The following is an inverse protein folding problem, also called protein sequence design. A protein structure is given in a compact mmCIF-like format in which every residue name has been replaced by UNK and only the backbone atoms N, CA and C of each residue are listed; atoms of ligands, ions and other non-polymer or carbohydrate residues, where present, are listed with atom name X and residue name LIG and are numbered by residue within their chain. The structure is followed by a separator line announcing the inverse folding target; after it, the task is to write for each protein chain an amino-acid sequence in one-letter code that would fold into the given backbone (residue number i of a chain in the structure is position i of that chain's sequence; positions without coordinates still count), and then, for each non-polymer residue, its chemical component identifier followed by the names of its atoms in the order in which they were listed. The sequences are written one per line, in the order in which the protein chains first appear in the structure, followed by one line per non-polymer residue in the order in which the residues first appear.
data_IF_662359861182
#
_entry.id   IF_662359861182
#
_cell.length_a   1.000
_cell.length_b   1.000
_cell.length_c   1.000
_cell.angle_alpha   90.00
_cell.angle_beta   90.00
_cell.angle_gamma   90.00
#
_symmetry.space_group_name_H-M   'P 1'
#
loop_
_entity.id
_entity.type
_entity.pdbx_description
1 polymer ?
#
# COMPACT_ATOMS: atom_id res chain seq x y z
N UNK A 1 -16.39 18.04 -56.67
CA UNK A 1 -15.17 18.21 -55.94
C UNK A 1 -15.66 18.79 -54.54
N UNK A 2 -14.86 17.60 -53.16
CA UNK A 2 -14.77 17.99 -52.54
C UNK A 2 -16.11 18.84 -51.14
N UNK A 3 -16.21 17.48 -50.23
CA UNK A 3 -16.93 17.27 -48.98
C UNK A 3 -15.79 17.63 -48.22
N UNK A 4 -15.38 18.36 -47.46
CA UNK A 4 -14.53 18.78 -46.28
C UNK A 4 -14.59 18.23 -44.76
N UNK A 5 -15.01 17.62 -44.13
CA UNK A 5 -15.83 17.08 -43.28
C UNK A 5 -14.80 17.68 -42.11
N UNK A 6 -15.49 18.32 -40.78
CA UNK A 6 -14.38 18.57 -39.64
C UNK A 6 -14.62 17.55 -38.73
N UNK A 7 -13.57 16.96 -38.39
CA UNK A 7 -13.39 16.25 -36.99
C UNK A 7 -13.04 16.47 -35.90
N UNK A 8 -13.90 17.13 -35.10
CA UNK A 8 -13.99 17.71 -33.72
C UNK A 8 -13.46 16.22 -33.04
N UNK A 9 -12.37 16.47 -32.63
CA UNK A 9 -11.26 15.76 -31.47
C UNK A 9 -12.09 15.95 -30.85
N UNK A 10 -12.61 15.09 -29.48
CA UNK A 10 -13.05 15.05 -28.37
C UNK A 10 -11.48 15.14 -27.35
N UNK A 11 -11.23 16.17 -26.96
CA UNK A 11 -9.86 16.08 -25.87
C UNK A 11 -10.73 15.61 -24.80
N UNK A 12 -10.34 13.60 -24.53
CA UNK A 12 -10.44 13.83 -23.18
C UNK A 12 -10.01 13.79 -22.19
N UNK A 13 -10.67 14.35 -21.05
CA UNK A 13 -9.89 14.92 -19.52
C UNK A 13 -9.35 14.17 -18.84
N UNK A 14 -8.19 13.44 -19.17
CA UNK A 14 -7.46 12.48 -18.17
C UNK A 14 -7.68 13.07 -17.18
N UNK A 15 -8.28 12.84 -15.81
CA UNK A 15 -8.87 13.15 -14.75
C UNK A 15 -7.46 12.90 -13.90
N UNK A 16 -6.78 13.39 -13.18
CA UNK A 16 -5.67 13.08 -12.11
C UNK A 16 -5.97 12.71 -10.88
N UNK A 17 -5.19 12.15 -10.70
CA UNK A 17 -5.76 11.14 -9.03
C UNK A 17 -5.09 12.37 -8.21
N UNK A 18 -6.55 12.55 -7.63
CA UNK A 18 -6.07 13.26 -5.86
C UNK A 18 -5.60 12.55 -4.98
N UNK A 19 -5.08 12.95 -4.21
CA UNK A 19 -4.54 12.79 -2.91
C UNK A 19 -5.92 12.95 -2.23
N UNK A 20 -6.54 11.70 -1.32
CA UNK A 20 -7.16 12.08 0.20
C UNK A 20 -6.79 11.51 2.01
N UNK A 21 -6.98 11.81 2.45
CA UNK A 21 -6.10 11.42 3.57
C UNK A 21 -7.36 11.15 4.72
N UNK A 22 -6.96 9.63 5.25
CA UNK A 22 -7.75 9.20 6.31
C UNK A 22 -7.16 8.73 7.55
N UNK A 23 -7.72 9.02 8.67
CA UNK A 23 -6.70 8.60 10.21
C UNK A 23 -6.99 6.96 10.28
N UNK A 24 -5.81 6.87 10.32
CA UNK A 24 -6.02 4.83 11.12
C UNK A 24 -5.82 5.08 12.27
N UNK A 25 -6.31 5.06 13.29
CA UNK A 25 -6.62 4.76 14.62
C UNK A 25 -6.90 3.37 15.23
N UNK A 26 -5.35 2.49 15.38
CA UNK A 26 -5.85 1.27 15.57
C UNK A 26 -6.48 0.86 16.79
N UNK A 27 -6.33 1.69 17.53
CA UNK A 27 -7.38 1.42 19.04
C UNK A 27 -8.84 1.66 18.97
N UNK A 28 -9.37 2.63 17.45
CA UNK A 28 -10.64 2.71 17.57
C UNK A 28 -11.14 1.51 16.52
N UNK A 29 -10.19 0.90 16.26
CA UNK A 29 -10.75 -0.53 15.04
C UNK A 29 -11.50 -1.57 15.80
N UNK A 30 -12.71 -1.85 15.25
CA UNK A 30 -12.74 -3.13 15.17
C UNK A 30 -12.51 -4.41 15.28
N UNK A 31 -12.03 -5.20 16.55
CA UNK A 31 -11.62 -6.46 16.16
C UNK A 31 -11.71 -7.23 15.74
N UNK A 32 -11.90 -8.08 14.88
CA UNK A 32 -12.38 -9.00 14.02
C UNK A 32 -11.45 -10.43 14.59
N UNK A 33 -10.66 -10.58 14.33
CA UNK A 33 -10.22 -11.95 14.90
C UNK A 33 -8.78 -11.29 15.83
N UNK A 34 -8.78 -12.43 17.19
CA UNK A 34 -7.43 -12.50 17.97
C UNK A 34 -6.97 -13.69 18.28
N UNK A 35 -5.47 -14.31 18.70
CA UNK A 35 -4.94 -15.32 18.81
C UNK A 35 -4.30 -14.66 20.00
N UNK A 36 -4.73 -15.52 21.31
CA UNK A 36 -4.00 -15.28 22.69
C UNK A 36 -3.03 -15.71 23.13
N UNK A 37 -2.94 -16.70 22.37
CA UNK A 37 -1.49 -17.72 22.01
C UNK A 37 -0.14 -17.22 21.70
N UNK A 38 -0.47 -16.87 19.80
CA UNK A 38 0.39 -16.40 19.22
C UNK A 38 0.65 -14.66 19.86
N UNK A 39 -0.50 -13.96 20.04
CA UNK A 39 -0.36 -12.39 20.12
C UNK A 39 -0.97 -11.69 18.83
N UNK A 40 -2.00 -12.84 17.46
CA UNK A 40 -1.80 -11.98 16.39
C UNK A 40 -3.36 -11.07 16.35
N UNK A 41 -3.57 -10.46 15.92
CA UNK A 41 -4.62 -9.50 16.20
C UNK A 41 -4.82 -9.22 14.56
N UNK A 42 -6.56 -9.38 13.67
CA UNK A 42 -6.91 -8.82 13.18
C UNK A 42 -7.78 -7.79 13.54
N UNK A 43 -7.76 -6.66 12.57
CA UNK A 43 -8.74 -5.35 12.87
C UNK A 43 -9.02 -4.65 11.39
N UNK A 44 -10.70 -4.52 11.92
CA UNK A 44 -11.42 -3.67 10.40
C UNK A 44 -11.87 -1.96 11.30
N UNK A 45 -10.65 -0.90 10.51
CA UNK A 45 -10.56 0.12 10.61
C UNK A 45 -11.36 0.87 9.68
N UNK A 46 -11.87 2.33 10.02
CA UNK A 46 -12.22 2.98 9.59
C UNK A 46 -11.81 3.53 8.20
N UNK A 47 -12.04 3.96 6.88
CA UNK A 47 -11.47 4.25 5.71
C UNK A 47 -12.37 5.20 4.88
N UNK A 48 -12.02 5.54 3.79
CA UNK A 48 -12.83 6.01 2.88
C UNK A 48 -14.51 5.88 3.29
N UNK A 49 -15.55 6.03 2.92
CA UNK A 49 -16.86 6.20 2.77
C UNK A 49 -17.10 4.37 1.58
N UNK A 50 -17.15 3.74 2.40
CA UNK A 50 -17.74 2.18 1.84
C UNK A 50 -16.12 1.43 1.41
N UNK A 51 -15.11 1.81 1.92
CA UNK A 51 -13.75 1.93 1.85
C UNK A 51 -12.83 1.06 3.11
N UNK A 52 -13.19 0.30 3.68
CA UNK A 52 -12.79 0.24 5.16
C UNK A 52 -10.37 -0.68 4.85
N UNK A 53 -10.42 -0.26 6.16
CA UNK A 53 -9.12 -0.41 5.76
C UNK A 53 -8.95 -1.56 6.94
N UNK A 54 -7.72 -2.77 6.34
CA UNK A 54 -7.78 -4.17 7.60
C UNK A 54 -6.60 -4.02 7.70
N UNK A 55 -6.16 -3.52 9.18
CA UNK A 55 -4.96 -4.31 9.63
C UNK A 55 -4.74 -5.51 10.84
N UNK A 56 -3.87 -6.61 10.10
CA UNK A 56 -3.32 -7.70 11.41
C UNK A 56 -1.96 -7.69 11.25
N UNK A 57 -2.18 -7.66 12.61
CA UNK A 57 -0.66 -7.70 13.19
C UNK A 57 -0.32 -9.50 13.82
N UNK A 58 0.66 -9.85 13.16
CA UNK A 58 1.70 -11.23 13.79
C UNK A 58 2.60 -10.99 14.09
N UNK A 59 3.50 -11.69 14.73
CA UNK A 59 4.80 -11.76 14.72
C UNK A 59 5.07 -10.12 14.85
N UNK A 60 4.91 -9.20 15.30
CA UNK A 60 5.64 -7.59 15.73
C UNK A 60 5.49 -7.14 13.92
N UNK A 61 4.85 -7.43 12.83
CA UNK A 61 4.29 -7.28 11.78
C UNK A 61 2.73 -6.90 11.43
N UNK A 62 3.10 -5.92 10.51
CA UNK A 62 2.25 -5.82 10.04
C UNK A 62 2.02 -5.78 8.47
N UNK A 63 0.37 -6.65 8.67
CA UNK A 63 -0.40 -6.73 6.71
C UNK A 63 -1.49 -5.67 6.85
N UNK A 64 -1.52 -4.63 5.96
CA UNK A 64 -2.79 -3.69 5.58
C UNK A 64 -3.20 -3.92 4.14
N UNK A 65 -4.49 -3.70 4.61
CA UNK A 65 -5.78 -4.34 3.45
C UNK A 65 -6.46 -3.05 3.19
N UNK A 66 -7.15 -3.24 1.73
CA UNK A 66 -7.99 -1.68 1.65
C UNK A 66 -9.14 -2.16 0.88
N UNK A 67 -10.13 -1.87 1.18
CA UNK A 67 -11.79 -1.75 0.60
C UNK A 67 -12.30 -3.30 0.95
N UNK A 68 -11.41 -4.41 0.54
CA UNK A 68 -11.36 -5.81 1.17
C UNK A 68 -10.16 -6.54 1.53
N UNK A 69 -10.84 -7.26 2.46
CA UNK A 69 -9.78 -8.03 3.10
C UNK A 69 -9.13 -9.11 2.00
N UNK A 70 -7.94 -10.33 2.74
CA UNK A 70 -7.75 -10.94 1.78
C UNK A 70 -6.49 -11.88 2.62
N UNK A 71 -6.26 -13.26 2.04
CA UNK A 71 -5.85 -13.98 3.12
C UNK A 71 -4.04 -14.48 3.10
N UNK A 72 -3.70 -13.20 1.92
CA UNK A 72 -2.10 -13.07 1.51
C UNK A 72 -1.46 -12.21 2.74
N UNK A 73 -0.57 -12.53 3.45
CA UNK A 73 0.69 -12.08 4.10
C UNK A 73 1.51 -11.07 3.27
N UNK A 74 1.27 -10.23 3.07
CA UNK A 74 2.41 -8.82 2.43
C UNK A 74 3.07 -8.44 3.35
N UNK A 75 4.09 -8.26 3.83
CA UNK A 75 5.36 -7.11 5.24
C UNK A 75 6.32 -7.68 4.96
N UNK A 76 7.06 -6.91 5.74
CA UNK A 76 8.54 -6.66 5.82
C UNK A 76 8.97 -7.87 6.40
N UNK A 77 10.18 -8.36 6.38
CA UNK A 77 10.86 -9.52 7.06
C UNK A 77 11.56 -9.13 8.07
N UNK A 78 11.90 -7.75 8.72
CA UNK A 78 11.96 -6.95 9.89
C UNK A 78 10.71 -6.84 10.50
N UNK A 79 10.76 -6.66 11.88
CA UNK A 79 9.58 -6.10 12.78
C UNK A 79 9.25 -4.81 12.52
N UNK A 80 8.02 -4.38 12.49
CA UNK A 80 7.28 -3.19 11.82
C UNK A 80 6.06 -2.39 12.30
N UNK A 81 6.29 -1.35 12.67
CA UNK A 81 4.73 -1.10 12.60
C UNK A 81 4.06 0.51 11.69
N UNK A 82 3.02 0.92 12.04
CA UNK A 82 2.54 1.70 10.65
C UNK A 82 2.39 2.75 11.05
N UNK A 83 1.87 3.84 10.45
CA UNK A 83 1.79 5.46 10.66
C UNK A 83 0.37 5.16 10.83
N UNK A 84 -0.40 6.60 11.33
CA UNK A 84 -1.78 6.79 11.50
C UNK A 84 -2.33 7.79 10.05
N UNK A 85 -1.65 7.79 8.88
CA UNK A 85 -2.30 8.36 8.27
C UNK A 85 -1.70 7.30 6.84
N UNK A 86 -2.87 7.49 6.49
CA UNK A 86 -3.84 6.70 5.05
C UNK A 86 -3.53 7.92 4.25
N UNK A 87 -3.07 7.70 2.80
CA UNK A 87 -3.02 8.39 2.07
C UNK A 87 -4.08 7.66 0.27
N UNK A 88 -4.93 8.11 0.24
CA UNK A 88 -5.85 7.32 -0.23
C UNK A 88 -5.53 8.26 -2.18
N UNK A 89 -5.43 7.66 -3.30
CA UNK A 89 -5.22 8.14 -4.49
C UNK A 89 -6.76 7.82 -5.19
N UNK A 90 -7.26 8.77 -5.87
CA UNK A 90 -8.49 8.90 -5.79
C UNK A 90 -8.59 9.19 -7.95
N UNK A 91 -9.80 9.05 -8.15
CA UNK A 91 -10.07 9.13 -9.66
C UNK A 91 -11.34 9.05 -9.43
N UNK A 92 -12.45 10.58 -10.10
CA UNK A 92 -13.62 10.42 -10.20
C UNK A 92 -14.36 10.13 -9.09
N UNK A 93 -13.93 10.12 -8.04
CA UNK A 93 -14.48 9.73 -5.96
C UNK A 93 -14.29 8.20 -6.19
N UNK A 94 -13.70 7.71 -6.99
CA UNK A 94 -13.29 5.70 -6.69
C UNK A 94 -11.92 5.79 -5.85
N UNK A 95 -11.90 5.30 -4.77
CA UNK A 95 -9.95 5.07 -4.49
C UNK A 95 -9.46 3.63 -5.38
N UNK A 96 -8.45 3.85 -6.02
CA UNK A 96 -7.99 2.74 -6.55
C UNK A 96 -6.36 2.22 -5.83
N UNK A 97 -6.00 3.34 -4.99
CA UNK A 97 -4.74 2.69 -4.50
C UNK A 97 -5.00 3.44 -2.90
N UNK A 98 -4.06 2.76 -1.96
CA UNK A 98 -3.58 3.80 -0.92
C UNK A 98 -2.17 3.43 -0.44
N UNK A 99 -1.62 4.66 0.04
CA UNK A 99 0.18 4.61 0.46
C UNK A 99 -0.38 5.25 2.12
N UNK A 100 0.21 4.01 2.65
CA UNK A 100 0.57 3.77 4.40
C UNK A 100 2.46 3.81 4.23
N UNK A 101 2.58 4.67 5.55
CA UNK A 101 3.99 4.79 5.69
C UNK A 101 4.28 3.59 7.00
N UNK A 102 5.13 3.27 6.89
CA UNK A 102 5.47 1.89 7.55
C UNK A 102 7.09 2.27 8.22
N UNK A 103 7.13 1.95 9.33
CA UNK A 103 8.42 2.22 10.31
C UNK A 103 8.74 0.80 10.50
N UNK A 104 10.52 0.45 10.26
CA UNK A 104 10.85 -1.09 10.04
C UNK A 104 12.20 -1.18 11.11
N UNK A 105 12.44 -1.72 11.65
CA UNK A 105 13.30 -2.10 12.77
C UNK A 105 13.87 -3.43 12.94
N UNK A 106 14.99 -3.90 12.61
CA UNK A 106 15.98 -5.02 12.34
C UNK A 106 15.98 -5.77 13.86
N UNK A 107 16.18 -4.49 15.10
CA UNK A 107 16.59 -5.15 16.46
C UNK A 107 17.95 -5.77 16.59
N UNK A 108 18.90 -5.63 15.00
CA UNK A 108 19.92 -6.52 15.21
C UNK A 108 20.82 -6.03 16.18
N UNK A 109 21.11 -4.76 16.29
CA UNK A 109 22.39 -3.56 17.13
C UNK A 109 21.76 -2.87 18.32
N UNK A 110 19.70 -2.41 17.99
CA UNK A 110 19.04 -1.75 18.49
C UNK A 110 19.66 -0.07 18.30
N UNK A 111 20.56 0.43 17.48
CA UNK A 111 20.79 1.58 16.78
C UNK A 111 20.18 2.03 15.95
N UNK A 112 20.32 3.06 15.50
CA UNK A 112 19.93 3.71 14.55
C UNK A 112 19.61 3.11 12.88
N UNK A 113 20.74 2.71 13.19
CA UNK A 113 20.95 1.91 11.71
C UNK A 113 20.06 0.88 11.40
N UNK A 114 19.78 0.01 12.35
CA UNK A 114 18.75 -1.01 12.38
C UNK A 114 17.12 -0.35 11.57
N UNK A 115 17.11 1.07 11.54
CA UNK A 115 15.84 1.79 11.73
C UNK A 115 15.47 2.45 10.26
N UNK A 116 14.39 1.97 9.66
CA UNK A 116 14.19 2.36 8.04
C UNK A 116 13.35 2.76 8.15
N UNK A 117 12.23 3.72 7.25
CA UNK A 117 11.09 4.14 6.96
C UNK A 117 10.34 3.55 5.18
N UNK A 118 9.56 3.36 5.20
CA UNK A 118 9.18 2.96 4.06
C UNK A 118 7.87 3.06 3.62
N UNK A 119 7.30 3.78 2.40
CA UNK A 119 5.67 3.69 1.93
C UNK A 119 5.62 2.68 1.05
N UNK A 120 4.64 1.90 1.57
CA UNK A 120 3.85 0.72 0.75
C UNK A 120 2.64 1.32 -0.13
N UNK A 121 2.80 0.97 -1.11
CA UNK A 121 1.73 1.02 -2.05
C UNK A 121 1.16 0.03 -2.77
N UNK A 122 -0.68 0.16 -2.04
CA UNK A 122 -1.47 -1.10 -2.05
C UNK A 122 -2.41 -0.40 -2.94
N UNK A 123 -3.06 -1.87 -3.59
CA UNK A 123 -3.88 -1.66 -4.58
C UNK A 123 -5.57 -1.43 -3.62
N UNK A 124 -6.30 -0.91 -4.02
CA UNK A 124 -7.77 -0.78 -3.52
C UNK A 124 -8.42 -2.42 -3.69
N UNK A 125 -8.73 -3.25 -2.64
CA UNK A 125 -9.36 -4.17 -3.76
C UNK A 125 -10.59 -4.11 -4.12
N UNK A 126 -11.68 -5.12 -3.99
CA UNK A 126 -13.11 -4.98 -4.71
C UNK A 126 -13.46 -6.57 -4.21
N UNK A 127 -14.70 -6.65 -3.59
CA UNK A 127 -15.32 -8.50 -3.98
C UNK A 127 -15.32 -9.53 -5.33
N UNK A 128 -14.45 -8.45 -6.20
CA UNK A 128 -14.19 -9.44 -7.42
C UNK A 128 -12.78 -9.76 -7.48
N UNK A 129 -11.61 -8.91 -7.01
CA UNK A 129 -10.47 -8.91 -6.98
C UNK A 129 -9.94 -8.47 -5.85
N UNK A 130 -9.20 -9.00 -5.01
CA UNK A 130 -8.66 -7.98 -3.70
C UNK A 130 -7.53 -7.26 -4.04
N UNK A 131 -6.95 -6.42 -2.79
CA UNK A 131 -6.29 -5.95 -3.15
C UNK A 131 -4.83 -6.28 -2.65
N UNK A 132 -3.37 -5.61 -3.53
CA UNK A 132 -2.17 -6.38 -2.97
C UNK A 132 -1.32 -5.47 -2.94
N UNK A 133 -0.13 -5.37 -2.04
CA UNK A 133 1.37 -4.43 -2.79
C UNK A 133 1.64 -4.55 -3.95
N UNK A 134 1.87 -3.24 -4.46
CA UNK A 134 2.03 -2.59 -5.72
C UNK A 134 3.56 -2.24 -5.71
N UNK A 135 4.01 -1.07 -5.04
CA UNK A 135 5.33 -0.89 -4.99
C UNK A 135 5.79 -0.60 -3.15
N UNK A 136 7.01 -0.36 -3.21
CA UNK A 136 7.42 -0.29 -1.79
C UNK A 136 8.62 0.82 -1.96
N UNK A 137 8.75 2.03 -1.58
CA UNK A 137 9.54 3.08 -1.48
C UNK A 137 10.30 2.87 -0.49
N UNK A 138 11.53 3.23 -0.01
CA UNK A 138 12.21 3.95 0.61
C UNK A 138 12.28 5.09 0.86
N UNK A 139 12.02 5.79 2.36
CA UNK A 139 11.44 7.37 2.25
C UNK A 139 12.96 8.10 2.32
N UNK A 140 14.05 7.37 2.26
CA UNK A 140 15.46 8.19 1.86
C UNK A 140 15.39 8.62 0.59
N UNK A 141 14.76 7.94 -0.43
CA UNK A 141 14.60 8.17 -1.77
C UNK A 141 14.02 9.82 -1.82
N UNK A 142 14.58 10.55 -2.77
CA UNK A 142 14.46 12.21 -3.00
C UNK A 142 13.06 12.11 -3.77
N UNK A 143 12.39 13.28 -2.76
CA UNK A 143 10.61 13.20 -3.51
C UNK A 143 9.56 12.22 -3.12
N UNK A 144 10.01 10.75 -2.21
CA UNK A 144 9.43 9.69 -1.60
C UNK A 144 8.22 9.78 -1.91
N UNK A 145 7.35 10.86 -1.35
CA UNK A 145 5.61 10.53 -1.27
C UNK A 145 5.30 10.82 -2.77
N UNK A 146 5.88 11.74 -3.89
CA UNK A 146 5.58 11.75 -5.32
C UNK A 146 5.93 10.67 -5.74
N UNK A 147 7.78 9.68 -5.47
CA UNK A 147 7.41 8.92 -6.21
C UNK A 147 6.49 7.67 -5.88
N UNK A 148 5.78 7.44 -4.61
CA UNK A 148 4.71 6.72 -3.82
C UNK A 148 3.42 6.76 -5.04
N UNK A 149 3.06 8.30 -5.21
CA UNK A 149 1.98 8.47 -5.96
C UNK A 149 2.13 7.91 -7.41
N UNK A 150 3.26 8.55 -8.09
CA UNK A 150 3.44 7.74 -9.11
C UNK A 150 3.48 6.23 -9.37
N UNK A 151 3.84 5.64 -8.25
CA UNK A 151 4.07 4.16 -8.40
C UNK A 151 2.01 3.70 -8.37
N UNK A 152 1.56 4.21 -7.79
CA UNK A 152 -0.19 4.33 -7.41
C UNK A 152 -0.56 4.26 -8.69
N UNK A 153 -0.21 5.29 -9.47
CA UNK A 153 -0.89 4.92 -10.95
C UNK A 153 -0.95 3.38 -11.72
N UNK A 154 -0.16 2.75 -11.23
CA UNK A 154 0.17 0.79 -11.70
C UNK A 154 -1.04 0.40 -10.92
N UNK A 155 -1.59 0.66 -9.95
CA UNK A 155 -2.81 -0.04 -9.43
C UNK A 155 -3.66 -0.65 -9.72
N UNK A 156 -4.22 -0.15 -10.83
CA UNK A 156 -5.67 0.11 -11.91
C UNK A 156 -5.22 -1.34 -12.63
N UNK A 157 -4.28 -1.49 -13.27
CA UNK A 157 -3.29 -2.79 -13.39
C UNK A 157 -2.59 -3.51 -13.53
N UNK A 158 -2.15 -3.43 -12.25
CA UNK A 158 -1.38 -4.60 -11.16
C UNK A 158 -2.32 -5.62 -11.10
N UNK A 159 -1.88 -7.06 -11.33
CA UNK A 159 -2.43 -8.37 -11.21
C UNK A 159 -2.12 -8.84 -9.64
N UNK A 160 -3.27 -8.30 -8.83
CA UNK A 160 -2.76 -9.25 -7.07
C UNK A 160 -2.45 -10.85 -7.72
N UNK A 161 -1.59 -11.46 -7.21
CA UNK A 161 -1.10 -12.67 -7.13
C UNK A 161 -0.43 -13.00 -8.39
N UNK A 162 0.08 -12.04 -9.47
CA UNK A 162 0.89 -12.96 -10.18
C UNK A 162 1.85 -11.63 -10.41
N UNK A 163 1.54 -10.14 -10.57
CA UNK A 163 2.79 -8.95 -10.67
C UNK A 163 3.46 -9.37 -8.98
N UNK A 164 4.81 -9.03 -9.11
CA UNK A 164 5.73 -9.04 -8.53
C UNK A 164 5.89 -7.88 -7.79
N UNK A 165 5.58 -6.84 -6.11
CA UNK A 165 5.86 -5.61 -5.86
C UNK A 165 7.36 -5.03 -6.05
N UNK A 166 7.37 -3.41 -6.88
CA UNK A 166 8.52 -3.31 -6.58
C UNK A 166 9.10 -2.39 -5.97
N UNK A 167 10.49 -2.76 -5.74
CA UNK A 167 10.88 -1.94 -4.41
C UNK A 167 11.84 -1.00 -5.26
N UNK A 168 11.56 0.32 -4.34
CA UNK A 168 12.22 1.94 -4.96
C UNK A 168 12.48 2.21 -3.94
N UNK A 169 14.02 2.03 -4.19
CA UNK A 169 15.72 2.33 -3.33
C UNK A 169 17.21 2.19 -3.62
N UNK A 170 17.97 2.25 -2.68
CA UNK A 170 18.91 1.40 -2.88
C UNK A 170 18.78 0.25 -2.59
N UNK A 171 20.02 -0.04 -3.19
CA UNK A 171 20.10 -1.89 -2.69
C UNK A 171 20.11 -2.48 -1.48
N UNK A 172 20.94 -1.91 -0.78
CA UNK A 172 20.64 -2.02 1.22
C UNK A 172 19.32 -1.13 1.77
N UNK A 173 18.47 -0.92 0.93
CA UNK A 173 17.12 0.27 1.70
C UNK A 173 16.02 -1.11 1.94
N UNK A 174 15.70 -0.63 3.56
CA UNK A 174 14.53 -1.10 3.83
C UNK A 174 13.32 -1.54 3.11
N UNK A 175 13.06 -1.06 1.84
CA UNK A 175 12.12 -1.39 1.04
C UNK A 175 12.27 -3.31 0.56
N UNK A 176 13.62 -2.99 0.62
CA UNK A 176 13.87 -4.62 -0.34
C UNK A 176 13.47 -5.62 0.70
N UNK A 177 13.82 -5.29 1.79
CA UNK A 177 13.09 -6.38 3.28
C UNK A 177 12.20 -6.82 2.95
N UNK A 178 11.32 -6.13 2.44
CA UNK A 178 9.58 -6.67 1.91
C UNK A 178 9.72 -8.20 1.74
N UNK A 179 8.39 -9.11 1.76
CA UNK A 179 9.12 -10.38 1.79
C UNK A 179 8.56 -10.80 0.37
N UNK A 180 7.56 -10.25 -0.36
CA UNK A 180 7.30 -10.50 -1.67
C UNK A 180 7.70 -10.09 -2.68
N UNK A 181 9.13 -9.51 -2.55
CA UNK A 181 9.95 -8.57 -3.54
C UNK A 181 11.20 -9.72 -4.06
N UNK A 182 11.32 -10.59 -2.55
CA UNK A 182 12.12 -11.24 -2.99
C UNK A 182 11.66 -12.83 -2.81
N UNK A 183 12.04 -13.84 -4.28
CA UNK A 183 11.52 -15.30 -4.04
C UNK A 183 11.80 -15.65 -3.18
N UNK A 184 11.02 -16.57 -2.59
CA UNK A 184 11.58 -17.67 -1.48
C UNK A 184 12.49 -18.39 -2.01
N UNK A 185 13.65 -18.33 -1.65
CA UNK A 185 15.12 -19.38 -1.54
C UNK A 185 16.47 -18.55 -1.85
N UNK A 186 16.59 -17.16 -1.41
CA UNK A 186 17.85 -16.58 -2.14
C UNK A 186 18.59 -16.02 -0.43
#
# INVERSE_FOLDING_TARGET
MLLAGVWLLAAGHAHAAESVYTTLDLDACAVLDQDDESGGISLQCDGLPGHPVFASEGDLRFDVDYGVPNDRWESFGPFNSVNQTVEWRVVDGLPHAAILRFFIDTGMTGGAEDKGEALVVSRVGTEAVPGCVVAVIDAKVEQANGVARGAAAMATRFACGTDMPVAIGPEDSFARSFNSIVPEGQ
#
